data_IF_109522476860
#
_entry.id   IF_109522476860
#
_cell.length_a   1.000
_cell.length_b   1.000
_cell.length_c   1.000
_cell.angle_alpha   90.00
_cell.angle_beta   90.00
_cell.angle_gamma   90.00
#
_symmetry.space_group_name_H-M   'P 1'
#
loop_
_entity.id
_entity.type
_entity.pdbx_description
1 polymer ?
#
# COMPACT_ATOMS: atom_id res chain seq x y z
N UNK A 1 4.84 18.83 0.77
CA UNK A 1 5.61 18.28 2.07
C UNK A 1 4.68 16.94 2.26
N UNK A 2 5.04 16.13 2.05
CA UNK A 2 4.66 14.61 2.73
C UNK A 2 4.47 14.76 4.24
N UNK A 3 3.21 14.68 5.03
CA UNK A 3 2.90 13.84 6.18
C UNK A 3 3.87 12.61 6.41
N UNK A 4 3.98 11.82 5.74
CA UNK A 4 4.53 10.70 6.10
C UNK A 4 5.53 9.78 4.30
N UNK A 5 6.50 9.13 4.96
CA UNK A 5 7.13 8.29 3.79
C UNK A 5 6.93 6.82 4.18
N UNK A 6 6.59 6.28 3.28
CA UNK A 6 6.32 4.52 2.81
C UNK A 6 7.91 4.05 4.02
N UNK A 7 7.92 3.31 4.89
CA UNK A 7 8.63 2.76 5.58
C UNK A 7 9.84 2.07 4.36
N UNK A 8 9.49 1.16 3.34
CA UNK A 8 10.02 0.13 2.61
C UNK A 8 10.34 1.25 1.37
N UNK A 9 10.03 2.11 0.59
CA UNK A 9 10.16 2.99 0.07
C UNK A 9 9.76 4.23 0.25
N UNK A 10 10.81 5.29 -0.10
CA UNK A 10 10.87 6.67 -0.49
C UNK A 10 9.19 7.02 -0.62
N UNK A 11 8.17 6.62 -1.09
CA UNK A 11 7.42 7.12 -1.46
C UNK A 11 6.62 8.12 -0.41
N UNK A 12 6.23 9.46 -0.98
CA UNK A 12 4.93 10.36 0.45
C UNK A 12 4.02 10.70 0.11
N UNK A 13 3.68 10.64 1.16
CA UNK A 13 1.98 10.15 1.42
C UNK A 13 1.28 11.26 2.17
N UNK A 14 0.27 12.08 2.45
CA UNK A 14 -0.50 12.63 3.29
C UNK A 14 -1.28 12.28 4.09
N UNK A 15 -1.88 12.70 5.16
CA UNK A 15 -2.90 12.26 5.90
C UNK A 15 -3.86 12.54 5.65
N UNK A 16 -4.28 13.20 4.51
CA UNK A 16 -5.32 13.54 4.16
C UNK A 16 -5.55 12.04 3.21
N UNK A 17 -4.52 11.74 2.39
CA UNK A 17 -5.04 10.56 1.16
C UNK A 17 -5.38 9.41 1.71
N UNK A 18 -6.44 8.61 1.67
CA UNK A 18 -6.74 7.55 1.76
C UNK A 18 -6.53 6.32 0.67
N UNK A 19 -6.06 7.14 -0.21
CA UNK A 19 -6.24 6.09 -1.52
C UNK A 19 -4.18 5.86 -1.19
N UNK A 20 -4.32 4.15 -1.16
CA UNK A 20 -3.14 3.87 -1.02
C UNK A 20 -1.64 3.92 -1.56
N UNK A 21 -0.75 3.88 -1.06
CA UNK A 21 0.90 3.30 -1.92
C UNK A 21 0.54 1.85 -1.79
N UNK A 22 1.18 1.23 -2.89
CA UNK A 22 0.85 -0.06 -3.55
C UNK A 22 2.11 -0.25 -3.30
N UNK A 23 2.45 -1.48 -2.05
CA UNK A 23 3.46 -2.23 -1.76
C UNK A 23 3.55 -3.18 -1.47
N UNK A 24 4.40 -3.71 -1.63
CA UNK A 24 4.49 -5.11 -1.65
C UNK A 24 4.60 -6.21 -0.79
N UNK A 25 4.78 -5.08 0.91
CA UNK A 25 4.76 -5.67 2.17
C UNK A 25 3.22 -5.55 3.21
N UNK A 26 2.76 -6.36 3.67
CA UNK A 26 1.64 -6.97 3.84
C UNK A 26 1.92 -6.39 5.54
N UNK A 27 1.20 -5.45 6.43
CA UNK A 27 1.15 -5.36 8.03
C UNK A 27 0.93 -4.28 8.30
N UNK A 28 1.08 -4.06 9.36
CA UNK A 28 1.34 -2.89 10.53
C UNK A 28 2.20 -1.83 11.24
N UNK A 29 2.51 -0.45 10.96
CA UNK A 29 3.53 -0.10 11.47
C UNK A 29 3.08 1.45 12.05
N UNK A 30 3.65 1.86 13.60
CA UNK A 30 3.44 2.77 13.68
C UNK A 30 4.21 4.08 12.81
N UNK A 31 3.51 4.91 12.34
CA UNK A 31 4.04 5.95 11.55
C UNK A 31 4.03 8.04 12.13
N UNK A 32 4.58 8.50 12.41
CA UNK A 32 4.57 9.77 13.01
C UNK A 32 4.86 10.57 11.89
N UNK A 33 3.70 11.55 11.82
CA UNK A 33 3.42 12.73 10.75
C UNK A 33 4.70 13.57 11.05
N UNK A 34 5.29 14.19 10.37
CA UNK A 34 6.77 14.98 10.32
C UNK A 34 6.21 16.23 10.64
N UNK A 35 4.76 16.80 10.54
CA UNK A 35 3.98 18.54 10.67
C UNK A 35 3.93 18.67 12.23
N UNK A 36 2.24 17.47 12.19
CA UNK A 36 1.70 17.74 13.15
C UNK A 36 2.31 16.71 14.87
N UNK A 37 3.69 15.72 14.30
CA UNK A 37 4.19 14.94 15.22
C UNK A 37 3.20 13.68 16.19
N UNK A 38 1.92 13.66 15.56
CA UNK A 38 1.28 12.52 16.16
C UNK A 38 1.79 11.24 15.46
N UNK A 39 1.08 10.46 16.29
CA UNK A 39 1.07 8.64 15.79
C UNK A 39 0.07 8.30 15.09
N UNK A 40 0.38 7.91 13.76
CA UNK A 40 -0.50 7.32 13.24
C UNK A 40 -0.34 5.94 12.72
N UNK A 41 -1.62 4.61 12.95
CA UNK A 41 -1.10 3.50 12.09
C UNK A 41 -1.55 3.61 10.94
N UNK A 42 -0.23 3.16 10.03
CA UNK A 42 -0.01 2.84 8.65
C UNK A 42 -0.51 1.07 8.23
N UNK A 43 -1.56 0.72 7.64
CA UNK A 43 -1.86 -0.29 7.32
C UNK A 43 -2.06 -0.56 5.72
N UNK A 44 -1.16 -1.71 5.66
CA UNK A 44 -0.40 -2.17 4.22
C UNK A 44 -2.04 -3.44 4.01
N UNK A 45 -2.69 -3.54 2.89
CA UNK A 45 -3.35 -4.60 2.30
C UNK A 45 -2.51 -5.19 1.44
N UNK A 46 -3.15 -6.81 0.90
CA UNK A 46 -2.57 -7.45 -0.31
C UNK A 46 -3.63 -7.14 -1.17
N UNK A 47 -3.23 -6.15 -2.57
CA UNK A 47 -4.14 -6.06 -4.22
C UNK A 47 -4.22 -7.24 -4.24
N UNK A 48 -5.25 -7.54 -4.27
CA UNK A 48 -5.42 -9.04 -4.97
C UNK A 48 -5.93 -8.62 -6.69
N UNK A 49 -4.75 -9.00 -7.84
CA UNK A 49 -4.94 -9.08 -9.07
C UNK A 49 -4.99 -9.63 -9.50
N UNK A 50 -5.99 -10.34 -10.39
CA UNK A 50 -6.46 -11.65 -11.15
C UNK A 50 -6.16 -11.62 -12.79
N UNK A 51 -5.55 -12.12 -13.10
CA UNK A 51 -5.54 -12.57 -14.40
C UNK A 51 -6.28 -13.59 -14.95
N UNK A 52 -6.79 -13.34 -15.98
CA UNK A 52 -7.63 -15.19 -16.40
C UNK A 52 -6.87 -15.36 -18.57
N UNK A 53 -6.61 -16.67 -18.28
CA UNK A 53 -5.88 -17.01 -19.98
C UNK A 53 -6.72 -17.44 -20.16
N UNK A 54 -6.72 -17.75 -21.73
CA UNK A 54 -8.11 -18.52 -22.74
C UNK A 54 -7.54 -20.04 -22.34
N UNK A 55 -8.13 -20.98 -22.02
CA UNK A 55 -7.77 -22.36 -21.97
C UNK A 55 -8.44 -23.05 -23.13
N UNK A 56 -7.46 -23.29 -24.12
CA UNK A 56 -7.70 -24.19 -25.31
C UNK A 56 -8.16 -25.14 -24.71
N UNK A 57 -9.54 -25.62 -25.69
CA UNK A 57 -9.79 -27.30 -25.28
C UNK A 57 -9.10 -28.31 -25.41
N UNK A 58 -8.62 -28.86 -24.68
CA UNK A 58 -7.75 -30.31 -24.48
C UNK A 58 -9.22 -31.45 -25.62
N UNK A 59 -9.06 -31.36 -26.67
CA UNK A 59 -9.78 -32.65 -27.42
C UNK A 59 -9.93 -34.25 -27.48
N UNK A 60 -10.37 -34.35 -26.48
CA UNK A 60 -9.82 -35.76 -26.02
C UNK A 60 -9.69 -37.14 -27.58
#
# INVERSE_FOLDING_TARGET
MYDFNCPYCSWGMDKEDTSIHEDDHIGEWDVTCTNCKKIFELEAEADISYWATPKEPVND
#
